data_IF_815783223866
#
_entry.id   IF_815783223866
#
_cell.length_a   1.000
_cell.length_b   1.000
_cell.length_c   1.000
_cell.angle_alpha   90.00
_cell.angle_beta   90.00
_cell.angle_gamma   90.00
#
_symmetry.space_group_name_H-M   'P 1'
#
loop_
_entity.id
_entity.type
_entity.pdbx_description
1 polymer ?
#
# COMPACT_ATOMS: atom_id res chain seq x y z
N UNK A 1 -10.58 3.09 -12.09
CA UNK A 1 -10.09 2.69 -10.92
C UNK A 1 -9.19 2.56 -10.80
N UNK A 2 -8.10 3.17 -9.64
CA UNK A 2 -6.83 3.45 -9.49
C UNK A 2 -6.70 1.83 -9.00
N UNK A 3 -5.41 1.26 -9.66
CA UNK A 3 -5.22 0.17 -9.02
C UNK A 3 -4.22 -0.10 -8.01
N UNK A 4 -4.05 -0.59 -6.45
CA UNK A 4 -3.35 -0.85 -5.94
C UNK A 4 -2.37 -2.40 -5.27
N UNK A 5 -1.37 -2.23 -4.68
CA UNK A 5 -0.82 -3.48 -4.20
C UNK A 5 -0.97 -3.24 -2.96
N UNK A 6 -1.92 -4.65 -2.63
CA UNK A 6 -1.76 -4.57 -1.24
C UNK A 6 -0.43 -6.18 -0.64
N UNK A 7 -0.11 -5.60 0.73
CA UNK A 7 0.89 -6.68 0.58
C UNK A 7 0.78 -7.07 2.23
N UNK A 8 0.93 -8.32 2.51
CA UNK A 8 1.14 -8.54 3.77
C UNK A 8 2.20 -9.42 4.02
N UNK A 9 2.54 -9.51 5.23
CA UNK A 9 3.81 -9.52 5.80
C UNK A 9 3.67 -10.77 6.68
N UNK A 10 4.65 -11.61 7.02
CA UNK A 10 4.95 -12.39 8.21
C UNK A 10 4.02 -12.33 9.23
N UNK A 11 4.11 -11.49 9.22
CA UNK A 11 4.01 -10.78 11.40
C UNK A 11 2.40 -10.56 10.76
N UNK A 12 1.69 -10.99 10.25
CA UNK A 12 0.09 -10.10 9.55
C UNK A 12 -0.17 -9.06 9.54
N UNK A 13 1.06 -8.11 9.59
CA UNK A 13 1.05 -6.57 8.87
C UNK A 13 0.45 -6.00 7.52
N UNK A 14 -0.49 -5.34 7.35
CA UNK A 14 -0.93 -4.93 5.76
C UNK A 14 -0.49 -3.59 5.36
N UNK A 15 -0.26 -3.75 4.03
CA UNK A 15 0.00 -2.14 3.64
C UNK A 15 -0.09 -2.12 1.99
N UNK A 16 -0.69 -0.80 1.74
CA UNK A 16 -1.26 -0.24 0.54
C UNK A 16 -0.65 0.26 0.12
N UNK A 17 0.37 0.13 -1.34
CA UNK A 17 1.00 0.66 -1.91
C UNK A 17 0.30 0.66 -3.35
N UNK A 18 0.70 2.65 -3.61
CA UNK A 18 0.21 3.42 -4.73
C UNK A 18 0.77 2.61 -6.09
N UNK A 19 1.34 1.28 -6.29
CA UNK A 19 1.97 0.96 -7.35
C UNK A 19 1.11 -0.26 -7.81
N UNK A 20 1.05 -0.46 -9.04
CA UNK A 20 0.20 -2.01 -9.24
C UNK A 20 1.11 -3.14 -9.38
N UNK A 21 1.02 -3.90 -8.91
CA UNK A 21 1.56 -5.32 -8.45
C UNK A 21 2.78 -6.07 -9.00
N UNK A 22 2.25 -6.02 -9.97
CA UNK A 22 3.52 -6.20 -11.71
C UNK A 22 5.06 -5.11 -11.28
N UNK A 23 4.40 -4.09 -11.60
CA UNK A 23 5.50 -2.87 -11.31
C UNK A 23 6.26 -2.72 -10.29
N UNK A 24 5.62 -3.04 -8.81
CA UNK A 24 6.34 -3.36 -7.74
C UNK A 24 7.21 -4.42 -7.43
N UNK A 25 7.04 -5.43 -7.89
CA UNK A 25 7.60 -6.24 -8.20
C UNK A 25 8.59 -6.69 -8.98
N UNK A 26 8.78 -5.56 -9.68
CA UNK A 26 9.64 -5.95 -11.07
C UNK A 26 10.75 -4.74 -10.86
N UNK A 27 10.23 -3.84 -10.18
CA UNK A 27 11.15 -2.58 -9.77
C UNK A 27 11.46 -2.26 -8.06
N UNK A 28 10.53 -3.08 -7.53
CA UNK A 28 11.24 -2.84 -6.10
C UNK A 28 11.25 -3.78 -5.34
N UNK A 29 11.12 -5.38 -5.86
CA UNK A 29 11.34 -6.44 -4.91
C UNK A 29 12.40 -7.36 -5.34
N UNK A 30 12.40 -7.44 -6.49
CA UNK A 30 13.47 -7.93 -7.09
C UNK A 30 14.84 -7.26 -7.78
N UNK A 31 15.87 -8.46 -8.10
CA UNK A 31 16.80 -7.91 -8.31
C UNK A 31 16.56 -8.14 -10.45
N UNK A 32 17.90 -7.76 -10.46
CA UNK A 32 18.21 -7.78 -12.35
C UNK A 32 18.46 -9.26 -12.56
N UNK A 33 18.64 -10.12 -11.40
CA UNK A 33 18.61 -11.48 -12.07
C UNK A 33 17.05 -12.12 -11.60
N UNK A 34 16.08 -11.32 -11.27
CA UNK A 34 14.66 -11.98 -10.92
C UNK A 34 14.43 -12.33 -9.42
N UNK A 35 15.59 -12.38 -8.21
CA UNK A 35 15.61 -12.99 -7.44
C UNK A 35 15.13 -11.57 -6.14
N UNK A 36 14.42 -12.00 -4.96
CA UNK A 36 14.17 -11.09 -4.11
C UNK A 36 15.34 -10.51 -3.91
N UNK A 37 15.23 -9.16 -3.34
CA UNK A 37 16.15 -8.46 -2.16
C UNK A 37 16.14 -8.99 -1.22
N UNK A 38 17.84 -9.45 -0.77
CA UNK A 38 18.02 -9.77 0.78
C UNK A 38 18.27 -8.39 1.74
N UNK A 39 17.15 -7.57 1.66
CA UNK A 39 17.78 -5.90 2.11
C UNK A 39 16.80 -4.99 2.37
N UNK A 40 16.48 -4.29 3.34
CA UNK A 40 15.56 -3.54 3.71
C UNK A 40 15.31 -2.59 2.29
N UNK A 41 13.97 -2.22 1.76
CA UNK A 41 13.44 -1.56 0.75
C UNK A 41 12.77 -0.35 1.00
N UNK A 42 12.64 1.16 0.33
CA UNK A 42 11.63 1.78 1.14
C UNK A 42 10.79 2.20 -0.50
N UNK A 43 9.68 1.74 0.22
CA UNK A 43 8.36 1.68 -1.05
C UNK A 43 7.29 2.76 -0.43
N UNK A 44 6.56 3.26 -1.24
CA UNK A 44 5.50 4.67 -1.19
C UNK A 44 4.19 3.38 -0.51
N UNK A 45 4.03 4.16 0.83
CA UNK A 45 2.27 3.52 1.39
C UNK A 45 1.47 5.22 1.18
N UNK A 46 -0.26 4.47 0.91
CA UNK A 46 -0.90 5.31 1.14
C UNK A 46 -1.77 5.34 2.70
N UNK A 47 -1.99 6.10 3.62
CA UNK A 47 -2.80 6.05 4.60
C UNK A 47 -4.25 6.08 4.21
N UNK A 48 -5.10 5.20 4.54
CA UNK A 48 -6.37 5.07 3.77
C UNK A 48 -7.53 5.85 4.09
N UNK A 49 -7.10 6.66 6.07
CA UNK A 49 -7.93 7.28 6.78
C UNK A 49 -7.39 9.05 5.88
N UNK A 50 -6.27 9.06 5.97
CA UNK A 50 -5.45 10.39 6.06
C UNK A 50 -5.28 10.68 4.57
N UNK A 51 -5.29 10.03 3.52
CA UNK A 51 -4.86 9.90 2.16
C UNK A 51 -3.14 10.19 1.95
N UNK A 52 -2.70 10.46 2.61
CA UNK A 52 -1.50 11.10 3.05
C UNK A 52 -0.40 9.71 2.23
N UNK A 53 0.26 9.94 1.88
CA UNK A 53 1.57 9.31 1.57
C UNK A 53 2.54 9.12 1.92
N UNK A 54 3.07 8.45 2.63
CA UNK A 54 4.03 7.54 3.79
C UNK A 54 5.13 7.05 3.16
N UNK A 55 6.21 6.65 3.81
CA UNK A 55 6.93 5.97 2.92
C UNK A 55 7.40 4.53 4.29
N UNK A 56 7.16 3.52 3.79
CA UNK A 56 7.51 2.12 4.10
C UNK A 56 8.46 1.57 4.01
N UNK A 57 9.33 1.16 4.98
CA UNK A 57 10.57 0.60 5.00
C UNK A 57 10.14 -1.21 5.73
N UNK A 58 10.70 -1.93 4.38
CA UNK A 58 10.34 -3.39 4.55
C UNK A 58 11.24 -4.22 3.74
N UNK A 59 11.63 -5.30 4.20
CA UNK A 59 12.62 -6.09 4.17
C UNK A 59 11.55 -7.55 2.90
N UNK A 60 11.88 -7.41 1.99
CA UNK A 60 10.77 -8.21 1.27
C UNK A 60 10.91 -9.92 0.76
N UNK A 61 12.07 -10.38 1.75
CA UNK A 61 11.69 -11.63 2.57
C UNK A 61 10.89 -12.21 3.37
N UNK A 62 9.61 -11.05 4.13
CA UNK A 62 9.13 -11.03 5.34
C UNK A 62 7.66 -11.27 4.12
N UNK A 63 7.97 -10.88 2.98
CA UNK A 63 6.33 -10.84 2.56
C UNK A 63 5.84 -12.05 2.20
N UNK A 64 4.27 -12.05 2.34
CA UNK A 64 3.93 -13.35 2.42
C UNK A 64 2.83 -13.52 1.00
N UNK A 65 2.02 -12.28 0.99
CA UNK A 65 1.45 -12.04 -0.18
C UNK A 65 1.49 -11.19 -0.40
N UNK A 66 1.31 -10.66 -1.92
CA UNK A 66 1.11 -9.59 -2.73
C UNK A 66 -0.14 -9.35 -3.70
N UNK A 67 -1.23 -8.74 -3.60
CA UNK A 67 -2.57 -8.68 -4.31
C UNK A 67 -2.68 -7.88 -4.86
N UNK A 68 -3.34 -7.09 -6.17
CA UNK A 68 -4.01 -6.16 -6.46
C UNK A 68 -5.34 -5.96 -6.40
N UNK A 69 -5.21 -4.68 -5.69
CA UNK A 69 -6.76 -4.11 -4.75
C UNK A 69 -7.06 -3.13 -5.93
N UNK A 70 -8.06 -2.67 -5.72
CA UNK A 70 -8.86 -1.77 -6.15
C UNK A 70 -9.56 -0.90 -5.18
N UNK A 71 -8.88 0.55 -5.20
CA UNK A 71 -9.52 1.37 -3.82
C UNK A 71 -10.19 1.84 -4.64
N UNK A 72 -11.35 2.95 -4.22
CA UNK A 72 -12.48 3.79 -4.00
C UNK A 72 -11.88 4.42 -2.57
N UNK A 73 -10.89 5.29 -2.85
CA UNK A 73 -10.39 7.15 -2.04
C UNK A 73 -11.95 7.10 -1.98
N UNK A 74 -13.08 7.40 -1.32
CA UNK A 74 -14.45 8.02 -0.95
C UNK A 74 -13.37 9.60 -0.35
N UNK A 75 -13.79 10.67 -1.12
CA UNK A 75 -13.14 12.07 -0.42
C UNK A 75 -14.01 11.91 0.40
N UNK A 76 -13.19 11.95 1.98
CA UNK A 76 -13.62 12.35 3.23
C UNK A 76 -14.68 13.18 3.26
N UNK A 77 -15.97 13.54 3.37
CA UNK A 77 -16.86 14.63 3.63
C UNK A 77 -16.45 15.85 4.48
N UNK A 78 -15.10 16.92 4.63
CA UNK A 78 -14.95 17.14 5.79
C UNK A 78 -15.88 17.56 6.70
N UNK A 79 -15.38 17.34 8.01
CA UNK A 79 -16.32 17.46 9.27
C UNK A 79 -17.00 18.80 9.50
N UNK A 80 -16.76 19.93 8.53
CA UNK A 80 -17.61 21.03 8.44
C UNK A 80 -18.78 21.15 7.44
N UNK A 81 -18.78 20.02 6.61
CA UNK A 81 -20.04 19.56 5.97
C UNK A 81 -21.09 18.64 6.31
N UNK A 82 -20.71 18.01 7.50
CA UNK A 82 -21.57 16.71 8.16
C UNK A 82 -22.04 17.57 9.11
N UNK A 83 -23.86 17.53 8.64
CA UNK A 83 -24.57 17.93 8.88
C UNK A 83 -24.84 17.28 10.34
N UNK A 84 -24.71 17.36 11.58
CA UNK A 84 -25.46 16.44 12.40
C UNK A 84 -26.78 16.49 13.13
N UNK A 85 -27.08 15.58 12.51
CA UNK A 85 -29.08 15.07 12.80
C UNK A 85 -29.27 14.72 14.28
N UNK A 86 -29.26 16.09 15.00
CA UNK A 86 -29.76 15.84 16.31
C UNK A 86 -31.47 15.16 15.88
N UNK A 87 -31.44 14.03 17.03
CA UNK A 87 -32.40 12.89 17.13
C UNK A 87 -33.40 13.82 18.04
#
# INVERSE_FOLDING_TARGET
MIKYSKIILSNGNEYIIPIQSNILLEKELINKNGEIYNKFIMVPQIDLKTEKKMYLTLNPQHIVTIEEISIKLQKSIPSIFKIEKHN
#
